data_IF_776975316954
#
_entry.id   IF_776975316954
#
_cell.length_a   1.000
_cell.length_b   1.000
_cell.length_c   1.000
_cell.angle_alpha   90.00
_cell.angle_beta   90.00
_cell.angle_gamma   90.00
#
_symmetry.space_group_name_H-M   'P 1'
#
loop_
_entity.id
_entity.type
_entity.pdbx_description
1 polymer ?
#
# COMPACT_ATOMS: atom_id res chain seq x y z
N UNK A 1 -17.22 18.89 13.18
CA UNK A 1 -18.13 18.20 12.54
C UNK A 1 -17.07 16.46 12.78
N UNK A 2 -16.81 15.74 12.92
CA UNK A 2 -16.84 14.42 13.16
C UNK A 2 -17.15 14.07 11.78
N UNK A 3 -15.71 14.11 10.49
CA UNK A 3 -15.99 13.96 9.24
C UNK A 3 -16.81 12.22 8.84
N UNK A 4 -17.24 12.01 7.69
CA UNK A 4 -18.36 10.93 7.79
C UNK A 4 -17.35 10.05 7.13
N UNK A 5 -17.74 8.16 6.96
CA UNK A 5 -16.79 7.26 6.72
C UNK A 5 -16.49 7.42 5.40
N UNK A 6 -15.54 7.58 4.84
CA UNK A 6 -15.11 7.05 3.42
C UNK A 6 -16.18 5.86 2.82
N UNK A 7 -16.90 5.95 1.40
CA UNK A 7 -16.91 4.93 1.15
C UNK A 7 -16.00 3.97 0.35
N UNK A 8 -16.58 2.08 0.09
CA UNK A 8 -16.06 1.02 0.69
C UNK A 8 -16.37 0.27 -0.57
N UNK A 9 -15.53 0.20 -1.62
CA UNK A 9 -15.47 -0.99 -3.15
C UNK A 9 -14.70 -2.01 -3.02
N UNK A 10 -15.21 -3.27 -2.86
CA UNK A 10 -14.90 -4.48 -3.12
C UNK A 10 -13.45 -4.63 -4.30
N UNK A 11 -12.29 -4.33 -4.47
CA UNK A 11 -11.26 -4.91 -5.29
C UNK A 11 -9.93 -5.22 -4.90
N UNK A 12 -10.04 -6.29 -5.84
CA UNK A 12 -8.37 -7.60 -5.11
C UNK A 12 -7.52 -6.76 -6.23
N UNK A 13 -7.48 -5.76 -6.94
CA UNK A 13 -6.29 -5.09 -7.60
C UNK A 13 -5.75 -6.08 -9.49
N UNK A 14 -6.98 -7.00 -9.10
CA UNK A 14 -6.83 -7.68 -10.25
C UNK A 14 -6.16 -9.33 -9.71
N UNK A 15 -6.12 -9.51 -8.77
CA UNK A 15 -5.57 -11.04 -8.32
C UNK A 15 -5.58 -12.08 -8.96
N UNK A 16 -7.70 -12.37 -8.50
CA UNK A 16 -8.38 -13.29 -9.11
C UNK A 16 -7.86 -12.99 -10.48
N UNK A 17 -8.04 -12.22 -11.39
CA UNK A 17 -8.03 -12.26 -12.72
C UNK A 17 -6.33 -12.52 -13.43
N UNK A 18 -5.62 -12.45 -12.31
CA UNK A 18 -4.05 -12.86 -12.63
C UNK A 18 -3.99 -14.24 -12.52
N UNK A 19 -4.82 -15.33 -11.79
CA UNK A 19 -5.32 -16.31 -11.53
C UNK A 19 -4.52 -16.87 -9.93
N UNK A 20 -4.58 -16.23 -9.41
CA UNK A 20 -4.16 -16.56 -8.23
C UNK A 20 -5.13 -16.37 -7.37
N UNK A 21 -4.75 -17.76 -6.56
CA UNK A 21 -6.06 -18.77 -5.48
C UNK A 21 -5.54 -18.61 -4.28
N UNK A 22 -6.36 -19.14 -3.12
CA UNK A 22 -6.46 -18.92 -1.58
C UNK A 22 -5.78 -17.32 -1.29
N UNK A 23 -5.83 -17.26 -0.10
CA UNK A 23 -5.46 -16.35 0.92
C UNK A 23 -3.79 -16.03 0.73
N UNK A 24 -3.81 -14.31 0.59
CA UNK A 24 -2.51 -13.87 0.75
C UNK A 24 -2.50 -12.59 1.38
N UNK A 25 -1.29 -12.36 1.93
CA UNK A 25 -0.66 -11.12 2.63
C UNK A 25 -0.55 -9.75 1.73
N UNK A 26 -1.04 -9.55 0.48
CA UNK A 26 -0.28 -8.94 -0.30
C UNK A 26 -0.77 -7.09 -0.83
N UNK A 27 -1.27 -7.30 0.09
CA UNK A 27 -2.25 -5.61 -0.02
C UNK A 27 -1.38 -4.43 -0.43
N UNK A 28 0.25 -4.38 -0.26
CA UNK A 28 1.21 -3.47 -0.87
C UNK A 28 0.86 -4.16 -2.88
N UNK A 29 0.94 -5.28 -3.11
CA UNK A 29 0.76 -5.34 -4.51
C UNK A 29 -0.82 -4.75 -5.41
N UNK A 30 -1.46 -4.85 -4.42
CA UNK A 30 -3.22 -4.34 -4.68
C UNK A 30 -2.83 -3.38 -4.55
N UNK A 31 -2.87 -2.50 -3.51
CA UNK A 31 -3.31 -1.30 -3.16
C UNK A 31 -1.83 -0.41 -4.57
N UNK A 32 -0.96 -0.96 -5.06
CA UNK A 32 -0.25 -0.20 -5.97
C UNK A 32 -0.70 -0.65 -7.24
N UNK A 33 -1.17 -1.69 -7.61
CA UNK A 33 -1.70 -1.99 -8.52
C UNK A 33 -3.33 -1.35 -9.10
N UNK A 34 -4.01 -1.01 -8.05
CA UNK A 34 -4.98 0.14 -8.36
C UNK A 34 -5.26 1.19 -8.51
N UNK A 35 -3.93 2.08 -7.38
CA UNK A 35 -3.57 3.27 -7.86
C UNK A 35 -2.81 3.73 -9.01
N UNK A 36 -2.17 3.25 -9.29
CA UNK A 36 -1.11 2.82 -10.85
C UNK A 36 -1.40 2.28 -12.08
N UNK A 37 -2.74 1.79 -12.09
CA UNK A 37 -3.46 0.67 -13.13
C UNK A 37 -2.78 0.13 -13.74
N UNK A 38 -1.52 -0.27 -13.62
CA UNK A 38 -0.98 -1.45 -13.51
C UNK A 38 -1.63 -2.68 -13.25
N UNK A 39 -1.16 -3.68 -14.11
CA UNK A 39 -1.84 -5.29 -14.04
C UNK A 39 -0.94 -5.43 -12.51
N UNK A 40 -1.93 -6.45 -11.77
CA UNK A 40 -1.55 -7.23 -9.84
C UNK A 40 -0.70 -8.11 -10.83
N UNK A 41 -0.52 -8.68 -11.81
CA UNK A 41 0.89 -9.24 -12.18
C UNK A 41 2.22 -8.79 -12.38
N UNK A 42 2.07 -7.74 -13.30
CA UNK A 42 3.37 -6.50 -13.45
C UNK A 42 4.09 -6.11 -11.98
N UNK A 43 2.86 -5.59 -10.84
CA UNK A 43 3.39 -4.69 -10.06
C UNK A 43 4.14 -6.27 -9.23
N UNK A 44 3.33 -7.22 -8.77
CA UNK A 44 4.12 -8.37 -7.94
C UNK A 44 5.32 -9.09 -8.76
N UNK A 45 5.34 -9.17 -10.15
CA UNK A 45 6.62 -9.44 -10.54
C UNK A 45 7.88 -8.13 -10.06
N UNK A 46 7.66 -6.84 -10.72
CA UNK A 46 8.59 -5.91 -10.26
C UNK A 46 8.88 -5.81 -8.61
N UNK A 47 7.95 -6.07 -8.15
CA UNK A 47 7.79 -5.72 -6.54
C UNK A 47 8.89 -7.34 -5.58
N UNK A 48 8.41 -8.65 -6.48
CA UNK A 48 9.63 -9.90 -6.32
C UNK A 48 11.04 -9.27 -6.79
N UNK A 49 11.60 -8.93 -8.50
CA UNK A 49 12.70 -8.65 -8.77
C UNK A 49 13.10 -7.41 -7.74
N UNK A 50 12.55 -6.50 -7.38
CA UNK A 50 13.18 -5.39 -5.98
C UNK A 50 13.28 -5.87 -5.09
N UNK A 51 12.49 -6.87 -4.76
CA UNK A 51 12.92 -7.73 -3.25
C UNK A 51 14.73 -8.43 -3.26
N UNK A 52 14.48 -9.22 -4.73
CA UNK A 52 15.57 -10.11 -4.97
C UNK A 52 16.67 -8.79 -5.41
N UNK A 53 16.44 -8.12 -6.05
CA UNK A 53 18.25 -7.33 -6.30
C UNK A 53 18.13 -6.05 -4.74
N UNK A 54 16.90 -6.09 -3.68
CA UNK A 54 17.49 -5.42 -2.41
C UNK A 54 18.11 -6.71 -1.73
N UNK A 55 18.23 -7.63 -1.78
CA UNK A 55 18.56 -8.65 -1.00
C UNK A 55 20.36 -9.00 -1.42
N UNK A 56 20.43 -8.64 -3.06
CA UNK A 56 22.05 -8.91 -3.43
C UNK A 56 22.73 -7.52 -2.88
N UNK A 57 22.29 -6.42 -3.07
CA UNK A 57 22.72 -5.17 -3.40
C UNK A 57 22.80 -4.66 -1.61
N UNK A 58 22.38 -5.06 -1.04
CA UNK A 58 22.48 -4.67 0.62
C UNK A 58 23.42 -5.59 1.65
N UNK A 59 23.39 -5.68 2.76
CA UNK A 59 23.53 -6.59 4.27
C UNK A 59 23.15 -6.02 5.35
N UNK A 60 21.94 -5.82 5.32
CA UNK A 60 20.91 -5.54 6.36
C UNK A 60 20.47 -6.22 6.74
N UNK A 61 19.55 -6.33 8.06
CA UNK A 61 18.91 -7.15 8.59
C UNK A 61 17.64 -7.77 7.34
N UNK A 62 17.29 -6.98 6.56
CA UNK A 62 16.56 -7.12 5.71
C UNK A 62 16.91 -7.45 4.79
N UNK A 63 18.46 -7.45 3.81
CA UNK A 63 18.59 -8.35 2.59
C UNK A 63 18.82 -9.73 3.50
N UNK A 64 19.23 -9.91 4.96
CA UNK A 64 19.84 -11.57 5.42
C UNK A 64 17.88 -12.27 5.41
N UNK A 65 16.99 -11.32 5.61
CA UNK A 65 16.00 -12.22 5.95
C UNK A 65 15.08 -12.26 4.38
N UNK A 66 15.25 -11.62 3.57
CA UNK A 66 15.37 -11.68 1.85
C UNK A 66 15.95 -12.71 1.10
N UNK A 67 16.75 -13.07 1.61
CA UNK A 67 17.63 -14.33 1.21
C UNK A 67 17.18 -15.64 1.74
N UNK A 68 16.73 -15.64 3.36
CA UNK A 68 16.38 -16.56 3.82
C UNK A 68 14.71 -17.03 3.40
N UNK A 69 14.19 -16.24 3.31
CA UNK A 69 12.35 -16.26 2.56
C UNK A 69 12.40 -16.21 1.47
N UNK A 70 13.10 -15.72 0.43
CA UNK A 70 12.61 -15.59 -0.26
C UNK A 70 11.64 -14.22 -0.79
N UNK A 71 12.20 -13.77 -2.05
CA UNK A 71 12.13 -12.65 -2.89
C UNK A 71 10.41 -11.87 -2.99
N UNK A 72 9.06 -13.41 -3.03
CA UNK A 72 8.04 -13.34 -3.31
C UNK A 72 7.52 -12.23 -2.43
N UNK A 73 6.38 -10.95 -2.65
CA UNK A 73 5.51 -10.06 -2.29
C UNK A 73 4.54 -10.54 -1.45
N UNK A 74 3.71 -12.03 -2.18
CA UNK A 74 2.64 -12.72 -1.46
C UNK A 74 2.05 -12.73 -0.24
N UNK A 75 3.39 -12.45 0.84
CA UNK A 75 2.83 -12.21 2.28
C UNK A 75 3.60 -11.00 2.77
N UNK A 76 3.45 -10.06 2.29
CA UNK A 76 3.71 -8.05 2.34
C UNK A 76 4.76 -8.41 1.95
N UNK A 77 5.30 -6.86 1.57
CA UNK A 77 6.38 -6.19 1.45
C UNK A 77 6.60 -5.15 2.21
N UNK A 78 8.11 -5.11 2.22
CA UNK A 78 8.91 -3.94 3.27
C UNK A 78 9.09 -2.54 2.78
N UNK A 79 8.59 -1.85 3.90
CA UNK A 79 9.11 -0.24 3.12
C UNK A 79 9.62 0.13 2.68
N UNK A 80 10.84 -0.10 2.89
CA UNK A 80 12.50 -0.48 1.84
C UNK A 80 12.27 -0.61 0.60
N UNK A 81 11.10 -1.48 0.25
CA UNK A 81 11.56 -1.99 -1.32
C UNK A 81 10.37 -1.28 -1.85
N UNK A 82 9.07 -0.94 -1.26
CA UNK A 82 7.78 -0.82 -1.92
C UNK A 82 8.12 1.19 -2.40
N UNK A 83 8.57 1.56 -1.26
CA UNK A 83 8.60 2.98 -0.94
C UNK A 83 9.18 3.09 -2.66
N UNK A 84 10.32 3.27 -2.77
CA UNK A 84 10.90 3.47 -4.22
C UNK A 84 10.45 2.78 -5.35
N UNK A 85 9.63 1.57 -5.41
CA UNK A 85 9.06 1.80 -6.97
C UNK A 85 7.10 2.71 -6.51
N UNK A 86 6.86 2.76 -5.60
CA UNK A 86 6.21 4.09 -5.65
C UNK A 86 6.30 5.21 -6.22
N UNK A 87 7.37 5.33 -5.51
CA UNK A 87 8.23 7.13 -6.40
C UNK A 87 8.45 6.84 -7.59
N UNK A 88 8.90 5.53 -7.84
CA UNK A 88 9.23 5.71 -9.13
C UNK A 88 7.85 5.71 -10.43
N UNK A 89 7.13 5.30 -10.06
CA UNK A 89 5.68 5.55 -10.70
C UNK A 89 4.96 7.22 -10.57
N UNK A 90 5.51 7.93 -10.02
CA UNK A 90 5.39 9.17 -10.01
C UNK A 90 4.43 10.10 -8.78
N UNK A 91 4.69 8.89 -7.97
CA UNK A 91 3.78 9.46 -7.08
C UNK A 91 4.67 9.95 -5.66
N UNK A 92 4.33 11.67 -4.51
CA UNK A 92 4.88 11.63 -3.63
C UNK A 92 4.64 11.25 -2.33
N UNK A 93 5.14 10.68 -1.41
CA UNK A 93 5.14 10.74 -0.28
C UNK A 93 4.81 11.67 0.49
N UNK A 94 3.44 11.61 1.38
CA UNK A 94 3.22 12.78 2.35
C UNK A 94 3.18 12.21 3.73
N UNK A 95 3.75 12.32 4.74
CA UNK A 95 3.50 11.67 6.22
C UNK A 95 2.93 12.80 7.28
N UNK A 96 1.54 12.31 7.52
CA UNK A 96 0.57 13.02 8.30
C UNK A 96 0.21 13.41 9.60
N UNK A 97 2.07 12.71 9.74
CA UNK A 97 2.26 12.76 11.68
C UNK A 97 3.68 13.01 12.13
N UNK A 98 4.44 13.10 12.78
CA UNK A 98 5.53 13.26 13.33
C UNK A 98 5.73 12.09 14.45
N UNK A 99 6.99 11.84 14.44
CA UNK A 99 7.24 10.76 15.78
C UNK A 99 6.60 11.50 17.45
N UNK A 100 6.35 10.81 17.75
CA UNK A 100 5.63 11.01 19.51
C UNK A 100 4.29 12.35 19.00
N UNK A 101 3.92 12.62 17.82
CA UNK A 101 2.49 13.27 18.10
C UNK A 101 1.59 12.51 18.22
N UNK A 102 0.93 11.69 17.96
CA UNK A 102 -0.10 10.56 17.89
C UNK A 102 -0.62 10.57 16.97
N UNK A 103 -2.29 10.68 16.91
CA UNK A 103 -2.64 10.57 15.21
C UNK A 103 -3.65 11.90 15.00
N UNK A 104 -3.10 11.96 13.99
CA UNK A 104 -3.93 13.65 13.18
C UNK A 104 -4.59 13.20 12.40
N UNK A 105 -3.96 12.14 11.09
CA UNK A 105 -5.11 12.54 10.30
C UNK A 105 -5.87 10.42 10.57
N UNK A 106 -6.89 10.11 10.35
CA UNK A 106 -7.27 9.28 9.53
C UNK A 106 -8.02 8.89 8.39
N UNK A 107 -8.45 7.95 8.24
CA UNK A 107 -8.99 7.50 6.76
C UNK A 107 -10.63 7.82 7.07
N UNK A 108 -10.70 8.53 7.00
CA UNK A 108 -12.48 9.50 6.54
C UNK A 108 -12.28 11.02 6.13
N UNK A 109 -13.71 10.79 5.30
CA UNK A 109 -14.03 11.99 4.79
C UNK A 109 -13.60 13.26 5.23
N UNK A 110 -12.94 13.98 4.62
CA UNK A 110 -12.32 15.87 4.65
C UNK A 110 -10.79 15.85 5.74
N UNK A 111 -10.06 14.36 5.50
CA UNK A 111 -9.04 14.45 6.09
C UNK A 111 -7.60 14.18 5.23
N UNK A 112 -8.23 13.93 4.10
CA UNK A 112 -7.22 13.49 3.20
C UNK A 112 -7.58 14.11 1.95
N UNK A 113 -6.60 14.53 0.88
CA UNK A 113 -6.22 15.30 -0.36
C UNK A 113 -7.29 14.20 -1.07
N UNK A 114 -8.24 14.87 -1.92
CA UNK A 114 -8.89 14.11 -3.46
C UNK A 114 -7.78 13.45 -4.21
N UNK A 115 -7.93 12.46 -5.08
CA UNK A 115 -7.33 12.21 -6.20
C UNK A 115 -7.04 10.43 -6.13
N UNK A 116 -5.75 10.10 -6.37
CA UNK A 116 -5.41 8.82 -6.16
C UNK A 116 -4.33 8.48 -5.38
N UNK A 117 -4.92 7.95 -4.16
CA UNK A 117 -3.88 7.88 -2.89
C UNK A 117 -3.64 6.12 -2.94
N UNK A 118 -2.42 5.85 -2.17
CA UNK A 118 -1.91 4.87 -2.19
C UNK A 118 -1.35 5.21 -0.22
N UNK A 119 -2.34 4.29 0.53
CA UNK A 119 -2.88 4.67 1.95
C UNK A 119 -1.99 4.40 3.24
N UNK A 120 -0.80 4.32 3.56
CA UNK A 120 -0.09 3.59 4.89
C UNK A 120 -0.98 3.62 6.00
N UNK A 121 -1.32 2.55 6.79
CA UNK A 121 -2.04 2.24 7.60
C UNK A 121 -1.25 1.48 8.75
N UNK A 122 -1.12 1.23 9.87
CA UNK A 122 -0.59 0.22 10.64
C UNK A 122 -0.98 -1.42 9.83
N UNK A 123 0.17 -2.05 9.94
CA UNK A 123 -0.03 -3.62 9.13
C UNK A 123 -0.49 -3.82 7.69
N UNK A 124 -0.92 -2.47 7.15
CA UNK A 124 -1.97 -2.28 6.25
C UNK A 124 -1.28 -1.13 5.06
N UNK A 125 -1.68 -1.43 3.31
CA UNK A 125 -1.65 -0.59 2.96
C UNK A 125 -3.04 -0.71 1.78
N UNK A 126 -3.77 0.20 1.26
CA UNK A 126 -4.98 0.79 1.35
C UNK A 126 -5.13 1.70 -0.55
N UNK A 127 -5.67 1.40 -1.12
CA UNK A 127 -5.69 2.16 -1.95
C UNK A 127 -7.28 3.75 -1.73
N UNK A 128 -7.08 4.43 -2.33
CA UNK A 128 -8.35 5.04 -2.12
C UNK A 128 -8.33 6.04 -3.58
N UNK A 129 -9.79 5.95 -3.92
CA UNK A 129 -8.94 6.64 -5.46
C UNK A 129 -11.01 7.30 -5.44
N UNK A 130 -10.50 8.61 -6.39
CA UNK A 130 -11.58 9.20 -6.02
C UNK A 130 -12.72 9.61 -4.69
N UNK A 131 -11.92 9.37 -3.66
CA UNK A 131 -12.09 9.49 -2.27
C UNK A 131 -13.29 8.03 -1.83
N UNK A 132 -13.07 7.11 -2.66
CA UNK A 132 -13.59 5.95 -2.40
C UNK A 132 -11.98 4.78 -1.84
N UNK A 133 -12.51 3.61 -0.71
CA UNK A 133 -11.56 2.88 -0.62
C UNK A 133 -11.69 1.35 -1.56
N UNK A 134 -10.67 1.55 -1.99
CA UNK A 134 -10.66 -0.09 -3.17
C UNK A 134 -9.61 -0.93 -2.39
N UNK A 135 -10.26 -1.68 -1.61
CA UNK A 135 -9.63 -3.18 -0.95
C UNK A 135 -10.27 -4.15 -1.03
N UNK A 136 -9.90 -5.19 -0.54
CA UNK A 136 -10.48 -6.22 -0.39
C UNK A 136 -11.65 -6.35 0.82
N UNK A 137 -10.97 -5.20 2.20
CA UNK A 137 -12.16 -5.51 2.78
C UNK A 137 -11.95 -3.57 3.58
N UNK A 138 -13.00 -3.24 4.27
CA UNK A 138 -13.13 -1.72 4.24
C UNK A 138 -11.78 -2.04 5.77
N UNK A 139 -10.58 -1.05 5.20
CA UNK A 139 -9.34 -0.96 6.73
C UNK A 139 -9.90 0.51 7.60
N UNK A 140 -11.18 1.41 7.31
CA UNK A 140 -11.21 2.15 7.91
C UNK A 140 -11.62 2.37 9.46
N UNK A 141 -12.03 1.02 9.79
CA UNK A 141 -12.42 1.35 11.25
C UNK A 141 -13.55 2.12 11.65
N UNK A 142 -14.39 2.59 10.69
CA UNK A 142 -15.48 3.55 11.08
C UNK A 142 -14.85 4.86 11.17
N UNK A 143 -13.98 5.51 9.80
CA UNK A 143 -13.34 6.21 10.07
C UNK A 143 -12.11 6.67 11.12
N UNK A 144 -12.26 5.96 12.20
CA UNK A 144 -11.21 5.73 13.16
C UNK A 144 -9.51 5.60 13.03
N UNK A 145 -9.51 5.09 11.77
CA UNK A 145 -7.95 4.69 11.17
C UNK A 145 -7.25 5.53 11.21
N UNK A 146 -6.04 5.53 11.79
CA UNK A 146 -5.04 6.59 11.68
C UNK A 146 -4.27 6.21 10.59
N UNK A 147 -4.02 7.47 9.60
CA UNK A 147 -2.82 7.23 8.23
C UNK A 147 -2.19 8.06 9.06
N UNK A 148 -0.72 6.68 8.76
CA UNK A 148 0.97 7.50 8.89
C UNK A 148 1.35 8.10 7.62
N UNK A 149 0.73 8.34 6.87
CA UNK A 149 0.96 8.83 5.36
C UNK A 149 0.51 8.18 4.11
N UNK A 150 0.51 8.99 2.96
CA UNK A 150 -0.26 8.37 1.97
C UNK A 150 0.72 9.05 0.68
N UNK A 151 0.91 8.07 -0.32
CA UNK A 151 1.18 8.15 -1.60
C UNK A 151 0.19 8.99 -2.60
N UNK A 152 0.34 9.95 -2.96
CA UNK A 152 -0.11 10.87 -3.74
C UNK A 152 0.25 11.62 -5.20
N UNK A 153 -0.25 11.07 -6.62
CA UNK A 153 -0.04 11.31 -7.74
C UNK A 153 -0.79 12.63 -8.03
N UNK A 154 -0.02 13.77 -8.65
CA UNK A 154 -1.20 15.14 -8.26
C UNK A 154 -1.27 14.76 -10.29
#
# INVERSE_FOLDING_TARGET
MIGRELPFVFNDGGRAAAGYLGNAGDCVVRAIAIATGLSYQQVYEDLGHANASYAQLRNDRLAKRLHSKGSSPRNGNHRKVFHDYILSHGFTWVPTMQIGQGCQVHLRAGELPKGVLIIKVSKHLSAVVNEVIQDTHNPSRGGTRCVYGYYIKR
#
